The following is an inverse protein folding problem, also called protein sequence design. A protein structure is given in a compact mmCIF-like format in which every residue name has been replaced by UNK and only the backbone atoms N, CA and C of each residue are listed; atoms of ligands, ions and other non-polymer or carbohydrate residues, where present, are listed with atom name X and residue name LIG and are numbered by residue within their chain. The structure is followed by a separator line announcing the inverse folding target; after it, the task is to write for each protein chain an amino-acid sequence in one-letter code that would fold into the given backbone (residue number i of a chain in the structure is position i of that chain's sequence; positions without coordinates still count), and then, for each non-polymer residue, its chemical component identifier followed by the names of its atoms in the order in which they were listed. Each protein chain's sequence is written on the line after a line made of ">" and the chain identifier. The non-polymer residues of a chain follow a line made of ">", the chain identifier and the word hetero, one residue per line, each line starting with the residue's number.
data_IF_283652343496
#
_entry.id   IF_283652343496
#
_cell.length_a   1.000
_cell.length_b   1.000
_cell.length_c   1.000
_cell.angle_alpha   90.00
_cell.angle_beta   90.00
_cell.angle_gamma   90.00
#
_symmetry.space_group_name_H-M   'P 1'
#
loop_
_entity.id
_entity.type
_entity.pdbx_description
1 polymer ?
#
# COMPACT_ATOMS: atom_id res chain seq x y z
N UNK A 1 13.34 8.27 -0.36
CA UNK A 1 12.24 8.15 0.18
C UNK A 1 12.44 6.02 0.37
N UNK A 2 12.33 5.22 -0.64
CA UNK A 2 12.27 3.83 -0.48
C UNK A 2 13.27 3.35 0.79
N UNK A 3 14.37 3.79 1.53
CA UNK A 3 15.00 3.48 2.80
C UNK A 3 14.11 3.72 3.72
N UNK A 4 13.18 4.82 3.66
CA UNK A 4 12.35 5.76 4.91
C UNK A 4 11.50 4.71 4.65
N UNK A 5 10.48 4.35 3.60
CA UNK A 5 9.83 3.15 3.65
C UNK A 5 9.47 1.67 3.82
N UNK A 6 10.90 1.52 4.09
CA UNK A 6 11.55 0.16 4.35
C UNK A 6 11.63 0.16 5.84
N UNK A 7 12.23 1.53 6.78
CA UNK A 7 12.07 1.36 7.80
C UNK A 7 10.68 1.82 8.47
N UNK A 8 9.60 1.87 7.78
CA UNK A 8 8.46 1.95 8.45
C UNK A 8 7.74 0.16 7.94
N UNK A 9 7.67 -0.41 6.98
CA UNK A 9 7.79 -1.89 7.09
C UNK A 9 7.99 -2.73 7.89
N UNK A 10 9.31 -2.62 8.08
CA UNK A 10 10.10 -3.22 9.00
C UNK A 10 9.44 -3.26 10.52
N UNK A 11 9.85 -1.96 11.08
CA UNK A 11 8.64 -1.76 11.87
C UNK A 11 7.15 -1.70 12.60
N UNK A 12 6.61 -2.04 11.38
CA UNK A 12 4.80 -2.90 11.18
C UNK A 12 5.37 -3.99 11.31
N UNK A 13 6.14 -4.80 10.25
CA UNK A 13 5.94 -6.50 10.07
C UNK A 13 7.21 -6.63 10.24
N UNK A 14 7.87 -7.31 11.38
CA UNK A 14 9.21 -7.64 11.55
C UNK A 14 9.75 -9.49 10.50
N UNK A 15 11.14 -8.78 9.51
CA UNK A 15 11.75 -9.84 9.12
C UNK A 15 11.12 -11.48 9.42
N UNK A 16 11.74 -11.08 10.69
CA UNK A 16 11.88 -12.23 11.38
C UNK A 16 10.30 -13.45 11.66
N UNK A 17 9.33 -12.39 11.48
CA UNK A 17 8.12 -13.08 11.28
C UNK A 17 8.01 -14.03 10.24
N UNK A 18 8.66 -13.87 8.85
CA UNK A 18 9.16 -14.57 7.83
C UNK A 18 9.62 -16.21 7.94
N UNK A 19 9.30 -16.73 9.00
CA UNK A 19 10.50 -18.08 9.32
C UNK A 19 10.39 -18.75 7.91
N UNK A 20 9.48 -19.35 7.13
CA UNK A 20 9.45 -20.10 5.51
C UNK A 20 10.40 -19.22 4.46
N UNK A 21 10.50 -18.05 4.81
CA UNK A 21 11.47 -17.40 3.76
C UNK A 21 12.74 -16.87 4.22
N UNK A 22 12.70 -16.94 5.42
CA UNK A 22 14.25 -16.58 6.02
C UNK A 22 14.10 -14.42 5.89
N UNK A 23 14.65 -14.12 7.57
CA UNK A 23 14.58 -12.48 7.32
C UNK A 23 15.63 -12.06 6.90
N UNK A 24 16.90 -12.31 6.20
CA UNK A 24 17.22 -11.60 5.07
C UNK A 24 16.55 -11.59 3.72
N UNK A 25 16.17 -12.71 3.37
CA UNK A 25 15.45 -12.51 2.58
C UNK A 25 14.24 -12.30 2.28
N UNK A 26 13.33 -12.12 3.35
CA UNK A 26 12.10 -11.54 3.60
C UNK A 26 13.17 -9.62 3.47
N UNK A 27 14.15 -9.11 4.34
CA UNK A 27 14.16 -8.11 4.34
C UNK A 27 14.85 -7.50 2.83
N UNK A 28 15.63 -8.27 1.78
CA UNK A 28 15.54 -7.87 0.40
C UNK A 28 14.50 -8.05 -0.16
N UNK A 29 13.22 -8.73 -0.05
CA UNK A 29 11.82 -8.18 -0.67
C UNK A 29 11.29 -6.93 -0.17
N UNK A 30 11.76 -6.98 1.06
CA UNK A 30 10.93 -5.70 1.67
C UNK A 30 11.68 -4.87 1.45
N UNK A 31 13.24 -4.13 0.70
CA UNK A 31 13.72 -3.55 0.09
C UNK A 31 13.04 -3.28 -1.26
N UNK A 32 12.89 -4.32 -2.36
CA UNK A 32 12.61 -4.41 -3.29
C UNK A 32 11.09 -3.51 -3.18
N UNK A 33 10.41 -3.82 -2.51
CA UNK A 33 8.80 -3.80 -2.48
C UNK A 33 9.00 -2.09 -2.01
N UNK A 34 9.64 -1.68 -0.93
CA UNK A 34 9.78 0.04 -1.00
C UNK A 34 10.08 0.60 -1.89
N UNK A 35 11.17 0.02 -2.97
CA UNK A 35 11.28 0.71 -4.20
C UNK A 35 10.57 1.17 -5.22
N UNK A 36 9.38 -0.09 -4.99
CA UNK A 36 8.53 0.56 -5.99
C UNK A 36 7.67 0.62 -5.46
N UNK A 37 6.95 0.96 -4.57
CA UNK A 37 6.44 1.52 -3.83
C UNK A 37 6.85 3.33 -4.17
N UNK A 38 8.04 3.72 -3.24
CA UNK A 38 8.65 4.75 -3.97
C UNK A 38 8.58 5.08 -5.48
N UNK A 39 9.21 4.35 -6.19
CA UNK A 39 8.64 4.66 -8.04
C UNK A 39 7.21 5.15 -8.26
N UNK A 40 6.64 4.38 -7.89
CA UNK A 40 4.72 4.62 -8.04
C UNK A 40 4.72 5.53 -7.69
N UNK A 41 4.79 6.43 -6.08
CA UNK A 41 4.17 7.61 -5.67
C UNK A 41 5.11 8.84 -6.36
N UNK A 42 5.97 7.90 -6.50
CA UNK A 42 6.91 9.46 -7.77
C UNK A 42 6.27 9.57 -9.17
N UNK A 43 6.05 8.57 -9.63
CA UNK A 43 5.35 9.06 -11.08
C UNK A 43 4.50 10.11 -10.84
N UNK A 44 4.83 10.82 -12.29
CA UNK A 44 4.18 12.00 -12.71
C UNK A 44 2.42 11.73 -12.99
N UNK A 45 2.15 10.85 -13.65
CA UNK A 45 0.86 10.48 -13.63
C UNK A 45 0.33 9.81 -13.25
N UNK A 46 0.64 9.42 -11.71
CA UNK A 46 -0.08 9.09 -10.49
C UNK A 46 -0.10 9.90 -9.90
N UNK A 47 -1.17 11.03 -9.39
CA UNK A 47 -2.01 11.83 -8.70
C UNK A 47 -1.68 11.04 -7.34
N UNK A 48 -1.10 12.00 -6.20
CA UNK A 48 -1.17 11.60 -4.61
C UNK A 48 -2.65 12.05 -4.38
N UNK A 49 -2.40 11.36 -3.25
CA UNK A 49 -3.58 10.98 -2.07
C UNK A 49 -4.07 12.28 -1.27
N UNK A 50 -2.92 12.97 -0.81
CA UNK A 50 -2.62 14.27 0.26
C UNK A 50 -1.74 15.17 -0.78
N UNK A 51 -2.02 16.43 -0.81
CA UNK A 51 -1.75 17.77 -1.62
C UNK A 51 -0.08 18.10 -0.52
N UNK A 52 0.33 18.87 -1.39
CA UNK A 52 1.75 19.66 -0.74
C UNK A 52 2.89 19.11 -1.23
N UNK A 53 3.92 19.43 -0.36
CA UNK A 53 5.42 18.95 -1.22
C UNK A 53 6.11 17.68 -0.76
N UNK A 54 5.21 17.04 0.27
CA UNK A 54 5.52 15.76 1.17
C UNK A 54 3.82 14.57 0.92
N UNK A 55 3.25 14.85 0.37
CA UNK A 55 2.21 14.39 -0.34
C UNK A 55 2.44 12.99 -1.15
N UNK A 56 3.22 12.71 -1.88
CA UNK A 56 3.75 11.62 -2.27
C UNK A 56 4.53 10.73 -1.48
N UNK A 57 4.81 11.43 -0.76
CA UNK A 57 5.56 10.32 0.66
C UNK A 57 4.93 10.13 1.47
N UNK A 58 3.80 10.37 1.63
CA UNK A 58 2.53 10.71 2.69
C UNK A 58 1.77 9.13 1.82
N UNK A 59 1.39 9.41 0.08
CA UNK A 59 0.69 8.56 -0.45
C UNK A 59 1.64 7.00 -0.34
N UNK A 60 2.76 7.14 -0.69
CA UNK A 60 3.65 5.90 -0.35
C UNK A 60 3.31 5.42 0.88
N UNK A 61 3.62 6.03 1.94
CA UNK A 61 3.50 5.80 3.38
C UNK A 61 2.04 4.94 3.75
N UNK A 62 1.18 5.49 3.17
CA UNK A 62 -0.51 4.77 3.29
C UNK A 62 -0.71 3.29 2.40
N UNK A 63 0.13 3.62 1.21
CA UNK A 63 0.22 2.37 0.49
C UNK A 63 0.75 1.53 1.15
N UNK A 64 2.34 1.50 1.49
CA UNK A 64 2.79 0.49 2.29
C UNK A 64 1.75 0.17 3.45
N UNK A 65 1.61 0.64 4.35
CA UNK A 65 0.27 0.98 5.82
C UNK A 65 -0.47 -0.19 5.35
N UNK A 66 -1.26 0.21 4.10
CA UNK A 66 -2.39 -0.53 3.51
C UNK A 66 -1.94 -2.32 3.61
N UNK A 67 -0.83 -2.13 2.89
CA UNK A 67 -0.52 -3.62 2.06
C UNK A 67 0.34 -4.66 3.36
N UNK A 68 0.74 -3.76 4.49
CA UNK A 68 1.03 -4.52 6.00
C UNK A 68 -0.03 -4.72 6.55
N UNK A 69 -1.12 -4.41 6.39
CA UNK A 69 -2.59 -4.95 7.08
C UNK A 69 -3.30 -5.89 5.76
N UNK A 70 -3.21 -5.94 4.80
CA UNK A 70 -3.51 -6.99 3.83
C UNK A 70 -2.78 -8.10 3.69
N UNK A 71 -1.27 -8.04 3.58
CA UNK A 71 -0.62 -9.07 3.24
C UNK A 71 0.24 -9.64 4.42
N UNK A 72 0.79 -8.81 5.49
CA UNK A 72 1.72 -8.44 6.12
C UNK A 72 3.16 -8.67 5.22
N UNK A 73 3.00 -8.31 3.78
CA UNK A 73 4.19 -8.23 2.92
C UNK A 73 4.56 -9.89 2.95
N UNK A 74 3.97 -10.74 3.40
CA UNK A 74 4.16 -12.26 2.76
C UNK A 74 4.46 -12.67 1.06
N UNK A 75 5.60 -13.62 0.96
CA UNK A 75 5.90 -14.06 -0.21
C UNK A 75 4.85 -14.70 -1.01
N UNK A 76 4.14 -15.33 -0.12
CA UNK A 76 2.91 -16.39 -1.37
C UNK A 76 1.97 -15.46 -1.61
N UNK A 77 1.56 -14.32 -1.04
CA UNK A 77 1.04 -13.11 -1.41
C UNK A 77 1.20 -12.19 -2.49
N UNK A 78 2.91 -11.95 -2.53
CA UNK A 78 3.30 -11.01 -3.35
C UNK A 78 3.55 -11.89 -4.76
N UNK A 79 3.86 -13.03 -4.52
CA UNK A 79 3.95 -14.09 -6.12
C UNK A 79 2.45 -15.00 -6.26
N UNK A 80 1.46 -14.34 -5.93
CA UNK A 80 -0.12 -14.53 -6.04
C UNK A 80 0.11 -15.98 -5.74
N UNK A 81 0.49 -17.20 -5.00
CA UNK A 81 0.47 -18.31 -4.36
C UNK A 81 -0.64 -17.80 -3.61
N UNK A 82 -0.92 -16.95 -2.57
CA UNK A 82 -1.93 -16.52 -2.20
C UNK A 82 -2.69 -16.05 -2.26
N UNK A 83 -4.18 -16.09 -2.02
CA UNK A 83 -5.05 -15.06 -2.95
C UNK A 83 -6.13 -15.13 -1.88
N UNK A 84 -6.38 -13.21 -1.37
CA UNK A 84 -7.94 -13.44 -0.77
C UNK A 84 -9.30 -13.69 -1.30
N UNK A 85 -10.25 -13.52 -0.81
CA UNK A 85 -11.64 -13.34 -1.22
C UNK A 85 -12.01 -14.66 -2.73
N UNK A 86 -11.61 -15.45 -1.93
CA UNK A 86 -12.13 -16.90 -2.81
C UNK A 86 -10.89 -17.06 -4.43
N UNK A 87 -9.89 -16.31 -4.01
CA UNK A 87 -9.25 -16.16 -5.52
C UNK A 87 -9.22 -14.66 -6.13
N UNK A 88 -10.20 -13.81 -5.74
CA UNK A 88 -10.86 -12.80 -6.08
C UNK A 88 -9.51 -11.30 -6.17
N UNK A 89 -9.41 -11.50 -4.67
CA UNK A 89 -8.07 -10.61 -4.35
C UNK A 89 -6.78 -10.91 -4.96
N UNK A 90 -5.75 -10.34 -5.26
CA UNK A 90 -4.29 -10.32 -5.99
C UNK A 90 -3.90 -9.22 -5.45
N UNK A 91 -2.39 -9.77 -4.95
CA UNK A 91 -0.93 -8.84 -4.98
C UNK A 91 -1.35 -8.78 -3.43
N UNK A 92 0.09 -7.73 -3.26
CA UNK A 92 0.11 -7.29 -1.99
C UNK A 92 -0.85 -6.10 -0.89
N UNK A 93 -1.49 -5.41 -2.23
CA UNK A 93 -2.59 -4.78 -1.78
C UNK A 93 -4.33 -5.36 -1.76
N UNK A 94 -4.21 -6.42 -1.81
CA UNK A 94 -5.41 -7.42 -2.14
C UNK A 94 -6.55 -6.40 -2.91
N UNK A 95 -5.93 -6.64 -4.11
CA UNK A 95 -6.91 -5.66 -5.39
C UNK A 95 -8.15 -6.89 -5.79
N UNK A 96 -8.99 -6.43 -5.51
CA UNK A 96 -10.56 -7.17 -5.71
C UNK A 96 -10.47 -7.24 -7.56
N UNK A 97 -10.11 -8.01 -8.55
CA UNK A 97 -10.29 -7.75 -10.27
C UNK A 97 -11.22 -9.54 -10.75
N UNK A 98 -12.19 -8.63 -11.25
CA UNK A 98 -13.45 -9.47 -11.67
C UNK A 98 -13.37 -9.17 -13.54
N UNK A 99 -12.36 -10.34 -13.87
CA UNK A 99 -11.76 -10.36 -14.80
C UNK A 99 -10.43 -9.48 -15.34
N UNK A 100 -10.34 -7.92 -15.56
CA UNK A 100 -9.87 -7.34 -15.49
C UNK A 100 -9.81 -5.75 -14.57
N UNK A 101 -8.86 -5.25 -14.27
CA UNK A 101 -8.60 -4.12 -13.77
C UNK A 101 -9.53 -2.93 -14.93
N UNK A 102 -9.67 -1.68 -14.34
CA UNK A 102 -10.02 -0.74 -15.42
C UNK A 102 -8.50 -0.58 -16.44
N UNK A 103 -7.24 -0.50 -15.86
CA UNK A 103 -6.02 -0.33 -16.57
C UNK A 103 -5.89 -1.85 -17.48
N UNK A 104 -6.80 -2.62 -17.79
CA UNK A 104 -6.49 -3.80 -18.53
C UNK A 104 -5.89 -4.62 -18.54
N UNK A 105 -5.45 -4.63 -16.70
CA UNK A 105 -4.54 -5.70 -16.20
C UNK A 105 -5.78 -7.06 -15.57
N UNK A 106 -4.86 -7.91 -15.25
CA UNK A 106 -5.43 -9.51 -15.00
C UNK A 106 -4.98 -9.19 -13.59
N UNK A 107 -5.57 -10.25 -13.03
CA UNK A 107 -4.84 -10.46 -11.64
C UNK A 107 -3.55 -11.03 -11.94
N UNK A 108 -3.46 -11.73 -12.79
CA UNK A 108 -1.90 -12.64 -12.73
C UNK A 108 -0.83 -11.39 -13.28
N UNK A 109 -1.56 -10.21 -14.17
CA UNK A 109 -0.65 -9.33 -14.68
C UNK A 109 -0.18 -8.34 -13.43
N UNK A 110 -0.95 -8.05 -11.96
CA UNK A 110 -0.77 -7.24 -10.64
C UNK A 110 0.45 -8.17 -10.57
N UNK A 111 0.26 -9.77 -10.12
CA UNK A 111 1.51 -10.22 -9.61
C UNK A 111 2.70 -10.16 -10.16
N UNK A 112 2.79 -10.29 -11.36
CA UNK A 112 3.85 -10.26 -12.30
C UNK A 112 4.63 -8.87 -12.21
N UNK A 113 4.21 -7.99 -12.12
CA UNK A 113 4.72 -6.68 -11.48
C UNK A 113 4.10 -6.00 -10.92
N UNK A 114 4.48 -5.80 -9.44
CA UNK A 114 3.99 -5.43 -7.95
C UNK A 114 3.72 -3.41 -8.61
N UNK A 115 4.51 -3.45 -9.71
CA UNK A 115 4.20 -1.82 -10.25
C UNK A 115 2.76 -1.70 -10.67
N UNK A 116 2.38 -2.60 -11.10
CA UNK A 116 0.45 -3.00 -11.75
C UNK A 116 -0.48 -2.77 -10.52
N UNK A 117 0.48 -3.79 -9.42
CA UNK A 117 -0.88 -3.94 -8.27
C UNK A 117 -0.67 -2.59 -7.36
N UNK A 118 0.51 -2.01 -7.35
CA UNK A 118 0.49 -0.48 -6.79
C UNK A 118 -0.49 0.78 -7.11
N UNK A 119 -0.17 0.24 -8.27
CA UNK A 119 -1.02 1.67 -9.16
C UNK A 119 -2.55 1.39 -9.75
N UNK A 120 -2.84 0.00 -9.46
CA UNK A 120 -3.95 -0.30 -9.11
C UNK A 120 -4.94 0.07 -7.98
N UNK A 121 -4.12 -0.53 -7.30
CA UNK A 121 -4.57 -0.39 -5.66
C UNK A 121 -4.37 1.40 -4.85
N UNK A 122 -3.39 2.06 -5.77
CA UNK A 122 -3.40 3.62 -5.38
C UNK A 122 -4.67 4.24 -6.40
N UNK A 123 -5.23 3.56 -7.67
CA UNK A 123 -6.62 4.31 -7.93
C UNK A 123 -7.56 3.79 -7.24
N UNK A 124 -7.77 3.02 -6.62
CA UNK A 124 -8.79 2.09 -5.64
C UNK A 124 -8.49 3.17 -4.41
N UNK A 125 -7.72 3.71 -3.99
CA UNK A 125 -7.60 4.51 -2.70
C UNK A 125 -7.99 6.02 -2.93
N UNK A 126 -7.99 6.29 -4.22
CA UNK A 126 -8.09 7.82 -4.38
C UNK A 126 -9.21 7.50 -4.68
N UNK A 127 -10.14 6.79 -5.46
CA UNK A 127 -11.24 6.57 -5.71
C UNK A 127 -12.24 6.50 -4.50
N UNK A 128 -11.69 5.54 -3.40
CA UNK A 128 -12.16 5.95 -1.79
C UNK A 128 -12.01 7.21 -1.61
N UNK A 129 -11.12 8.12 -1.55
CA UNK A 129 -10.51 8.88 -0.95
C UNK A 129 -11.55 10.27 -1.41
N UNK A 130 -12.37 10.38 -3.08
CA UNK A 130 -12.98 10.82 -3.87
C UNK A 130 -14.43 10.36 -2.83
N UNK A 131 -15.45 9.31 -3.38
CA UNK A 131 -16.28 8.74 -3.20
C UNK A 131 -16.33 9.42 -1.20
N UNK A 132 -15.38 9.37 -0.42
CA UNK A 132 -15.76 9.19 0.91
C UNK A 132 -15.29 10.56 1.72
N UNK A 133 -15.12 11.04 0.53
CA UNK A 133 -14.41 12.74 1.17
C UNK A 133 -14.96 13.44 2.52
N UNK A 134 -16.41 13.04 2.94
CA UNK A 134 -17.26 13.59 3.64
C UNK A 134 -16.52 12.59 5.32
N UNK A 135 -16.21 11.76 5.19
CA UNK A 135 -15.60 11.56 6.28
C UNK A 135 -14.37 12.07 6.77
N UNK A 136 -14.00 11.95 8.11
CA UNK A 136 -12.33 12.07 8.18
C UNK A 136 -11.56 11.67 7.90
N UNK A 137 -10.49 11.85 7.39
CA UNK A 137 -9.46 11.60 6.70
C UNK A 137 -9.04 10.40 6.96
N UNK A 138 -8.96 10.13 8.31
CA UNK A 138 -8.33 8.75 8.65
C UNK A 138 -9.41 7.52 8.36
N UNK A 139 -10.80 7.84 8.19
CA UNK A 139 -12.13 7.10 7.26
C UNK A 139 -12.10 6.99 5.82
N UNK A 140 -11.07 7.82 5.32
CA UNK A 140 -11.39 7.91 3.79
C UNK A 140 -11.07 6.61 2.73
N UNK A 141 -10.50 5.51 3.41
CA UNK A 141 -10.08 3.98 3.09
C UNK A 141 -11.41 3.35 3.22
N UNK A 142 -12.63 3.86 3.72
CA UNK A 142 -13.57 3.00 3.94
C UNK A 142 -13.99 2.63 2.44
N UNK A 143 -14.44 3.33 1.31
CA UNK A 143 -14.97 2.21 0.51
C UNK A 143 -13.71 1.74 -0.45
N UNK A 144 -12.60 1.74 -0.06
CA UNK A 144 -11.69 0.35 -0.39
C UNK A 144 -11.69 -0.90 0.50
N UNK A 145 -12.09 -0.73 2.03
CA UNK A 145 -11.89 -1.72 2.78
C UNK A 145 -13.29 -2.61 2.54
N UNK A 146 -14.24 -2.02 2.55
CA UNK A 146 -15.65 -2.94 2.43
C UNK A 146 -16.76 -2.14 1.44
N UNK A 147 -16.61 -1.26 0.36
CA UNK A 147 -17.09 -0.83 -0.97
C UNK A 147 -18.07 0.45 -0.36
N UNK A 148 -17.95 0.51 0.73
CA UNK A 148 -18.77 1.70 1.61
C UNK A 148 -19.00 3.10 2.19
N UNK A 149 -19.19 4.04 2.41
CA UNK A 149 -18.68 5.46 3.07
C UNK A 149 -19.50 5.62 4.22
N UNK A 150 -19.42 4.59 5.45
CA UNK A 150 -19.43 4.05 6.67
C UNK A 150 -18.44 4.49 7.65
N UNK A 151 -17.92 4.82 8.24
CA UNK A 151 -17.13 4.93 9.48
C UNK A 151 -16.46 3.76 9.69
N UNK A 152 -15.57 2.48 8.95
CA UNK A 152 -15.36 1.88 8.86
C UNK A 152 -13.97 1.48 9.99
N UNK A 153 -13.88 0.71 11.23
CA UNK A 153 -12.57 0.49 12.07
C UNK A 153 -11.37 -0.01 11.35
N UNK A 154 -11.51 -0.77 10.10
CA UNK A 154 -10.23 -1.20 9.37
C UNK A 154 -9.72 -0.39 9.07
N UNK A 155 -10.63 0.66 7.81
CA UNK A 155 -10.03 1.57 7.41
C UNK A 155 -9.33 2.65 8.23
N UNK A 156 -9.40 2.99 9.44
CA UNK A 156 -9.15 3.55 10.70
C UNK A 156 -8.10 3.46 10.77
N UNK A 157 -7.64 1.68 10.85
CA UNK A 157 -6.27 1.11 11.50
C UNK A 157 -5.60 1.65 10.28
N UNK A 158 -5.69 1.15 8.97
CA UNK A 158 -4.97 1.37 7.94
C UNK A 158 -4.26 2.93 7.97
N UNK A 159 -4.98 4.25 8.05
CA UNK A 159 -4.72 5.29 8.04
C UNK A 159 -3.93 5.43 9.16
N UNK A 160 -4.43 5.11 10.34
CA UNK A 160 -3.52 5.70 11.88
C UNK A 160 -2.42 4.75 11.84
N UNK A 161 -2.22 3.78 10.80
CA UNK A 161 -0.59 2.91 10.98
C UNK A 161 0.23 3.75 10.45
N UNK A 162 0.13 4.25 8.67
CA UNK A 162 0.79 5.49 8.40
C UNK A 162 0.59 6.78 9.46
N UNK A 163 -0.29 7.56 9.68
CA UNK A 163 -0.33 8.74 10.04
C UNK A 163 0.93 8.63 11.67
N UNK A 164 0.16 7.79 12.55
CA UNK A 164 1.52 7.24 13.43
C UNK A 164 2.91 7.37 13.44
N UNK A 165 3.30 6.43 12.18
CA UNK A 165 4.81 6.87 11.82
C UNK A 165 5.36 8.36 11.22
N UNK A 166 4.78 8.55 10.69
CA UNK A 166 4.94 9.76 10.00
C UNK A 166 4.68 10.57 11.11
N UNK A 167 3.91 10.54 12.12
CA UNK A 167 4.49 11.68 13.51
C UNK A 167 5.50 11.91 13.98
N UNK A 168 6.01 10.12 14.10
CA UNK A 168 7.17 9.77 14.99
C UNK A 168 8.70 9.92 14.21
N UNK A 169 8.31 9.88 12.78
CA UNK A 169 9.55 9.82 11.88
C UNK A 169 9.03 10.47 10.37
N UNK A 170 8.62 11.82 11.03
CA UNK A 170 8.62 12.48 9.14
C UNK A 170 9.53 12.36 7.99
N UNK A 171 8.85 12.32 6.82
CA UNK A 171 9.88 11.93 5.77
C UNK A 171 10.50 13.64 5.70
N UNK A 172 11.86 13.21 5.33
CA UNK A 172 12.58 15.21 5.24
C UNK A 172 13.33 14.44 3.85
N UNK A 173 13.05 15.69 3.24
CA UNK A 173 13.74 14.77 1.32
C UNK A 173 14.91 15.29 1.43
N UNK A 174 16.03 15.23 1.08
CA UNK A 174 17.39 15.10 1.18
C UNK A 174 17.26 16.93 0.45
N UNK A 175 17.51 17.71 0.92
CA UNK A 175 17.80 19.35 0.60
C UNK A 175 16.66 19.78 1.34
N UNK A 176 15.88 19.65 2.22
CA UNK A 176 15.26 20.51 2.95
C UNK A 176 15.84 20.68 4.67
N UNK A 177 16.78 21.91 4.38
CA UNK A 177 17.29 22.44 5.44
C UNK A 177 17.22 24.15 4.95
#
# INVERSE_FOLDING_TARGET
>A
MATWLLGAMVSWSPPQNHHKEGADAALARYGAIARDLASVALEAEQAPLFDGPTGRAQTALLLAAVASLESDFRREVDTGKLRGDNGRSWCILQVQVYGKTPEQWTGQDLVDDRKRCLKSGLRVMRESFRLCKALPVEYRLSGYTSGTCWAEPLAKVRSRRAFSYWKKKPFAAPGGA
#
